data_IF_388517635909
#
_entry.id   IF_388517635909
#
_cell.length_a   1.000
_cell.length_b   1.000
_cell.length_c   1.000
_cell.angle_alpha   90.00
_cell.angle_beta   90.00
_cell.angle_gamma   90.00
#
_symmetry.space_group_name_H-M   'P 1'
#
loop_
_entity.id
_entity.type
_entity.pdbx_description
1 polymer ?
#
# COMPACT_ATOMS: atom_id res chain seq x y z
N UNK A 1 -30.95 2.54 10.26
CA UNK A 1 -31.31 1.01 10.85
C UNK A 1 -29.45 1.42 11.69
N UNK A 2 -29.87 1.48 12.95
CA UNK A 2 -28.68 0.58 13.63
C UNK A 2 -28.69 -0.59 13.33
N UNK A 3 -27.54 -1.45 12.68
CA UNK A 3 -27.07 -2.71 12.72
C UNK A 3 -27.26 -3.14 13.95
N UNK A 4 -27.42 -4.26 15.28
CA UNK A 4 -26.81 -4.46 16.56
C UNK A 4 -25.57 -4.91 15.82
N UNK A 5 -24.26 -4.39 17.06
CA UNK A 5 -23.33 -4.68 16.69
C UNK A 5 -23.28 -6.82 16.98
N UNK A 6 -22.54 -7.60 16.51
CA UNK A 6 -21.91 -8.72 16.93
C UNK A 6 -21.53 -8.90 18.49
N UNK A 7 -21.41 -10.03 18.97
CA UNK A 7 -20.39 -9.65 20.72
C UNK A 7 -18.99 -9.84 19.91
N UNK A 8 -18.47 -10.40 19.26
CA UNK A 8 -17.37 -10.36 18.42
C UNK A 8 -16.72 -8.44 18.29
N UNK A 9 -17.74 -7.38 17.35
CA UNK A 9 -18.17 -6.20 17.41
C UNK A 9 -17.83 -5.28 18.89
N UNK A 10 -18.50 -5.66 19.48
CA UNK A 10 -18.66 -5.27 21.16
C UNK A 10 -17.34 -5.36 21.71
N UNK A 11 -17.39 -6.62 21.60
CA UNK A 11 -15.92 -7.57 21.83
C UNK A 11 -13.74 -6.35 21.72
N UNK A 12 -14.24 -6.39 20.07
CA UNK A 12 -13.35 -5.78 19.64
C UNK A 12 -13.48 -3.98 19.92
N UNK A 13 -14.36 -3.43 19.89
CA UNK A 13 -14.91 -2.24 20.38
C UNK A 13 -14.23 -1.62 21.48
N UNK A 14 -14.41 -2.19 22.47
CA UNK A 14 -14.33 -2.36 24.06
C UNK A 14 -12.76 -2.54 23.50
N UNK A 15 -12.12 -3.33 23.22
CA UNK A 15 -10.57 -3.08 23.13
C UNK A 15 -9.55 -2.35 22.67
N UNK A 16 -10.95 -1.56 21.22
CA UNK A 16 -10.25 -0.75 20.86
C UNK A 16 -10.06 0.66 21.15
N UNK A 17 -11.56 0.94 22.28
CA UNK A 17 -11.72 2.44 22.90
C UNK A 17 -10.48 2.33 24.03
N UNK A 18 -9.96 1.29 24.90
CA UNK A 18 -9.26 0.98 25.71
C UNK A 18 -7.53 1.31 25.11
N UNK A 19 -7.68 1.15 23.88
CA UNK A 19 -5.94 0.95 23.39
C UNK A 19 -5.69 2.73 22.76
N UNK A 20 -6.84 3.02 22.06
CA UNK A 20 -6.41 3.99 21.09
C UNK A 20 -6.16 5.63 21.63
N UNK A 21 -6.47 6.10 22.62
CA UNK A 21 -5.99 6.87 23.31
C UNK A 21 -5.17 7.78 23.00
N UNK A 22 -4.11 7.84 23.36
CA UNK A 22 -2.75 8.75 22.45
C UNK A 22 -2.21 8.19 21.28
N UNK A 23 -2.69 6.96 20.85
CA UNK A 23 -2.06 5.90 19.84
C UNK A 23 -2.56 6.40 18.50
N UNK A 24 -3.64 6.78 18.49
CA UNK A 24 -4.58 6.83 17.05
C UNK A 24 -5.64 7.86 17.70
N UNK A 25 -6.08 8.71 16.82
CA UNK A 25 -7.33 9.28 16.88
C UNK A 25 -8.51 8.80 16.64
N UNK A 26 -8.79 7.64 15.74
CA UNK A 26 -9.61 6.56 15.48
C UNK A 26 -9.10 5.28 14.89
N UNK A 27 -9.52 4.13 14.71
CA UNK A 27 -9.66 3.20 13.98
C UNK A 27 -10.91 2.41 13.15
N UNK A 28 -10.47 2.23 11.74
CA UNK A 28 -12.08 1.84 10.85
C UNK A 28 -10.97 0.29 10.67
N UNK A 29 -11.99 -0.70 10.95
CA UNK A 29 -11.64 -1.89 10.94
C UNK A 29 -12.79 -2.45 10.05
N UNK A 30 -12.05 -3.70 9.24
CA UNK A 30 -13.28 -4.98 8.50
C UNK A 30 -12.50 -5.79 8.40
N UNK A 31 -13.50 -6.84 8.72
CA UNK A 31 -12.75 -8.39 8.15
C UNK A 31 -13.79 -9.20 7.85
N UNK A 32 -13.47 -10.33 6.79
CA UNK A 32 -13.92 -11.18 6.16
C UNK A 32 -13.72 -12.79 6.57
N UNK A 33 -14.54 -13.41 6.41
CA UNK A 33 -14.24 -14.80 6.64
C UNK A 33 -14.88 -15.36 5.64
N UNK A 34 -14.39 -16.23 4.69
CA UNK A 34 -14.98 -16.62 3.44
C UNK A 34 -15.66 -15.80 2.56
N UNK A 35 -14.70 -14.57 2.44
CA UNK A 35 -15.52 -13.52 1.66
C UNK A 35 -16.82 -12.62 2.15
N UNK A 36 -17.16 -13.22 3.39
CA UNK A 36 -18.41 -12.36 4.25
C UNK A 36 -17.74 -11.73 5.42
N UNK A 37 -18.30 -10.53 5.22
CA UNK A 37 -18.39 -9.35 6.63
C UNK A 37 -18.86 -10.10 8.44
N UNK A 38 -17.37 -10.31 8.65
CA UNK A 38 -17.41 -11.24 9.95
C UNK A 38 -17.74 -9.70 11.40
N UNK A 39 -16.98 -8.80 10.62
CA UNK A 39 -16.63 -8.00 11.63
C UNK A 39 -16.54 -6.51 10.96
N UNK A 40 -17.08 -4.97 11.37
CA UNK A 40 -17.24 -3.58 11.14
C UNK A 40 -17.31 -3.43 12.41
N UNK A 41 -16.15 -2.72 12.36
CA UNK A 41 -15.72 -1.47 13.73
C UNK A 41 -15.18 -0.49 13.28
N UNK A 42 -16.00 0.73 14.01
CA UNK A 42 -15.09 1.95 13.81
C UNK A 42 -15.36 2.73 15.07
N UNK A 43 -14.24 3.04 15.75
CA UNK A 43 -13.81 3.68 16.86
C UNK A 43 -13.26 5.10 17.19
N UNK A 44 -13.10 6.07 17.88
CA UNK A 44 -12.75 7.10 18.29
C UNK A 44 -13.15 7.82 16.97
N UNK A 45 -12.20 8.91 16.73
CA UNK A 45 -12.38 10.04 15.34
C UNK A 45 -12.30 9.76 14.51
N UNK A 46 -12.85 8.76 13.53
CA UNK A 46 -13.09 8.61 12.20
C UNK A 46 -13.18 9.35 11.01
N UNK A 47 -12.51 9.27 9.52
CA UNK A 47 -13.25 9.82 8.35
C UNK A 47 -13.59 8.61 7.50
N UNK A 48 -13.93 9.00 6.92
CA UNK A 48 -14.61 8.53 5.11
C UNK A 48 -13.72 7.70 4.39
N UNK A 49 -12.37 8.75 4.23
CA UNK A 49 -11.63 8.28 3.32
C UNK A 49 -9.77 8.93 4.02
N UNK A 50 -9.28 7.53 4.28
CA UNK A 50 -7.48 7.58 4.79
C UNK A 50 -6.73 8.02 3.29
N UNK A 51 -5.20 8.16 3.69
CA UNK A 51 -4.33 8.08 3.25
C UNK A 51 -3.76 6.67 3.61
N UNK A 52 -3.56 6.09 2.23
CA UNK A 52 -3.36 4.79 2.33
C UNK A 52 -1.61 4.32 2.21
N UNK A 53 -0.90 5.59 2.40
CA UNK A 53 0.33 5.56 1.99
C UNK A 53 1.13 4.57 1.36
N UNK A 54 2.18 3.34 2.12
CA UNK A 54 2.61 2.41 0.84
C UNK A 54 1.48 1.50 0.85
N UNK A 55 0.34 1.65 1.32
CA UNK A 55 -0.85 0.33 0.44
C UNK A 55 -0.84 0.52 -1.14
N UNK A 56 -0.78 2.17 -1.56
CA UNK A 56 -0.90 2.38 -2.51
C UNK A 56 0.44 0.93 -3.47
N UNK A 57 1.55 0.64 -3.17
CA UNK A 57 2.19 -0.29 -3.19
C UNK A 57 1.66 -1.89 -4.10
N UNK A 58 0.80 -1.77 -3.10
CA UNK A 58 0.09 -3.38 -3.74
C UNK A 58 -1.11 -2.88 -4.25
N UNK A 59 -2.05 -2.17 -4.30
CA UNK A 59 -3.53 -1.36 -4.70
C UNK A 59 -3.02 -0.96 -5.87
N UNK A 60 -1.92 -0.59 -6.20
CA UNK A 60 -1.49 0.30 -7.87
C UNK A 60 -0.67 -0.54 -8.13
N UNK A 61 0.48 -0.06 -7.79
CA UNK A 61 1.86 -0.90 -8.61
C UNK A 61 1.93 -2.23 -9.19
N UNK A 62 1.69 -2.85 -7.93
CA UNK A 62 2.25 -4.38 -7.61
C UNK A 62 0.89 -4.80 -8.89
N UNK A 63 -0.67 -4.64 -8.58
CA UNK A 63 -1.73 -5.24 -8.98
C UNK A 63 -1.88 -5.14 -10.83
N UNK A 64 -0.96 -3.32 -11.25
CA UNK A 64 -0.55 -3.49 -12.33
C UNK A 64 0.45 -4.17 -12.90
N UNK A 65 1.68 -4.64 -12.69
CA UNK A 65 2.59 -5.80 -12.87
C UNK A 65 2.19 -6.80 -12.79
N UNK A 66 1.57 -7.28 -12.08
CA UNK A 66 1.09 -8.44 -12.00
C UNK A 66 0.00 -8.69 -12.87
N UNK A 67 -1.00 -7.88 -13.55
CA UNK A 67 -1.97 -7.77 -14.60
C UNK A 67 -1.14 -7.74 -15.79
N UNK A 68 -0.03 -6.90 -16.52
CA UNK A 68 0.94 -6.97 -17.35
C UNK A 68 1.95 -8.57 -17.08
N UNK A 69 1.78 -9.23 -16.16
CA UNK A 69 2.67 -10.12 -16.16
C UNK A 69 1.75 -11.19 -16.88
N UNK A 70 0.94 -11.34 -16.09
CA UNK A 70 -0.60 -11.99 -16.56
C UNK A 70 -0.63 -12.72 -18.24
N UNK A 71 -0.62 -11.15 -19.09
CA UNK A 71 -0.81 -10.75 -20.35
C UNK A 71 0.48 -10.91 -20.94
N UNK A 72 2.09 -11.35 -20.19
CA UNK A 72 3.03 -12.20 -20.89
C UNK A 72 3.99 -10.69 -21.29
N UNK A 73 3.48 -9.55 -20.93
CA UNK A 73 3.88 -8.36 -20.95
C UNK A 73 5.07 -7.74 -20.03
N UNK A 74 5.73 -8.86 -19.54
CA UNK A 74 6.90 -9.08 -18.86
C UNK A 74 7.53 -10.80 -18.43
N UNK A 75 8.28 -10.61 -17.67
CA UNK A 75 8.71 -11.93 -16.92
C UNK A 75 9.72 -11.75 -15.60
N UNK A 76 9.84 -12.75 -15.06
CA UNK A 76 10.49 -12.68 -13.94
C UNK A 76 11.93 -12.54 -14.05
N UNK A 77 12.56 -12.78 -15.39
CA UNK A 77 13.60 -12.31 -16.17
C UNK A 77 13.94 -10.63 -16.52
N UNK A 78 12.65 -10.14 -16.57
CA UNK A 78 13.05 -8.82 -17.48
C UNK A 78 13.08 -7.83 -16.46
N UNK A 79 14.32 -7.07 -17.29
CA UNK A 79 14.97 -6.08 -15.78
C UNK A 79 14.47 -4.34 -16.60
N UNK A 80 14.66 -3.57 -15.52
CA UNK A 80 14.85 -2.10 -15.83
C UNK A 80 15.04 -1.44 -17.69
N UNK A 81 16.09 -2.04 -17.97
CA UNK A 81 16.37 -1.63 -19.45
C UNK A 81 16.04 -2.12 -20.26
N UNK A 82 14.90 -3.28 -20.44
CA UNK A 82 14.02 -3.76 -21.44
C UNK A 82 12.44 -2.51 -21.24
N UNK A 83 12.59 -1.94 -20.20
CA UNK A 83 11.41 -0.95 -20.57
C UNK A 83 12.25 0.25 -20.72
N UNK A 84 13.18 0.41 -19.89
CA UNK A 84 14.41 1.81 -19.91
C UNK A 84 15.63 1.60 -20.15
N UNK A 85 16.20 1.72 -21.43
CA UNK A 85 17.11 1.31 -21.95
C UNK A 85 18.21 2.99 -21.63
N UNK A 86 17.76 3.98 -21.41
CA UNK A 86 18.99 4.47 -21.13
C UNK A 86 18.61 5.28 -18.95
N UNK A 87 18.46 3.68 -18.56
CA UNK A 87 18.10 3.89 -17.29
C UNK A 87 19.87 3.60 -16.96
N UNK A 88 20.40 4.38 -15.74
CA UNK A 88 22.32 4.45 -15.43
C UNK A 88 22.42 2.83 -14.88
N UNK A 89 21.46 1.90 -14.47
CA UNK A 89 21.49 0.52 -14.20
C UNK A 89 20.26 -0.17 -14.76
N UNK A 90 20.66 -0.69 -16.09
CA UNK A 90 19.65 -1.41 -16.73
C UNK A 90 19.57 -2.80 -16.14
N UNK A 91 20.33 -3.70 -15.54
CA UNK A 91 20.04 -4.85 -15.25
C UNK A 91 19.57 -5.03 -14.47
N UNK A 92 19.02 -4.02 -13.25
CA UNK A 92 18.32 -4.19 -12.32
C UNK A 92 17.05 -5.17 -12.51
N UNK A 93 16.75 -6.05 -11.80
CA UNK A 93 15.19 -6.99 -12.32
C UNK A 93 14.57 -6.29 -11.53
N UNK A 94 12.98 -6.64 -12.39
CA UNK A 94 11.59 -6.07 -11.65
C UNK A 94 11.50 -6.29 -10.69
N UNK A 95 11.88 -8.20 -10.30
CA UNK A 95 11.74 -8.87 -9.26
C UNK A 95 12.48 -8.44 -8.31
N UNK A 96 13.71 -7.66 -8.47
CA UNK A 96 14.32 -7.44 -6.95
C UNK A 96 13.75 -5.77 -6.83
N UNK A 97 13.57 -5.15 -7.61
CA UNK A 97 12.40 -3.85 -7.36
C UNK A 97 10.99 -4.45 -6.01
N UNK A 98 10.52 -5.61 -6.87
CA UNK A 98 9.17 -5.85 -6.14
C UNK A 98 9.67 -6.45 -4.71
N UNK A 99 10.89 -6.99 -4.57
CA UNK A 99 11.22 -7.41 -3.55
C UNK A 99 11.94 -6.97 -2.41
N UNK A 100 12.25 -5.38 -2.92
CA UNK A 100 13.01 -4.55 -2.63
C UNK A 100 15.01 -5.08 -1.94
N UNK A 101 15.28 -5.81 -3.16
CA UNK A 101 16.34 -6.55 -3.11
C UNK A 101 17.55 -5.55 -3.82
N UNK A 102 16.96 -4.75 -4.50
CA UNK A 102 18.04 -4.01 -5.94
C UNK A 102 19.00 -3.03 -5.09
N UNK A 103 19.08 -2.59 -4.35
CA UNK A 103 19.94 -2.28 -3.61
C UNK A 103 20.00 -0.73 -3.61
N UNK A 104 18.82 -0.44 -3.88
CA UNK A 104 18.45 1.61 -4.07
C UNK A 104 18.54 2.00 -2.81
N UNK A 105 18.61 3.13 -3.25
CA UNK A 105 18.36 3.53 -1.11
C UNK A 105 17.15 3.51 -1.00
N UNK A 106 16.99 4.06 0.20
CA UNK A 106 15.82 3.09 0.89
C UNK A 106 14.57 4.46 0.69
N UNK A 107 15.46 5.33 0.81
CA UNK A 107 14.77 6.72 0.94
C UNK A 107 15.32 8.36 0.61
N UNK A 108 14.93 9.00 0.08
CA UNK A 108 15.28 10.72 -0.44
C UNK A 108 15.06 11.30 -0.39
N UNK A 109 15.30 13.12 0.03
CA UNK A 109 14.20 14.08 0.67
C UNK A 109 14.23 14.71 -0.91
N UNK A 110 13.96 13.96 -1.68
CA UNK A 110 13.30 14.66 -3.18
C UNK A 110 12.79 16.01 -3.18
N UNK A 111 11.48 16.20 -2.17
CA UNK A 111 10.78 17.20 -1.70
C UNK A 111 11.42 18.91 -1.67
N UNK A 112 13.07 18.65 -1.18
CA UNK A 112 13.77 19.64 -0.34
C UNK A 112 14.29 20.41 -1.89
N UNK A 113 14.40 19.39 -3.11
CA UNK A 113 15.12 20.22 -4.09
C UNK A 113 14.72 19.94 -5.42
N UNK A 114 13.66 19.55 -5.44
CA UNK A 114 12.52 19.45 -6.79
C UNK A 114 12.01 21.10 -6.31
N UNK A 115 11.91 21.84 -7.80
CA UNK A 115 10.90 23.18 -8.09
C UNK A 115 9.30 22.46 -8.26
N UNK A 116 8.89 23.48 -7.14
CA UNK A 116 7.25 23.18 -6.93
C UNK A 116 6.51 23.82 -7.91
N UNK A 117 6.76 25.04 -8.92
CA UNK A 117 6.06 25.48 -9.65
C UNK A 117 5.82 25.14 -11.38
N UNK A 118 7.13 23.68 -11.58
CA UNK A 118 6.95 23.02 -12.81
C UNK A 118 5.72 21.92 -12.57
N UNK A 119 5.18 21.73 -13.95
CA UNK A 119 4.02 20.70 -14.14
C UNK A 119 4.15 19.83 -13.33
N UNK A 120 3.05 18.90 -12.56
CA UNK A 120 3.65 17.67 -12.03
C UNK A 120 4.62 16.15 -13.42
N UNK A 121 4.08 16.87 -14.61
CA UNK A 121 4.56 15.78 -15.28
C UNK A 121 6.42 16.33 -15.75
N UNK A 122 6.57 17.71 -15.35
CA UNK A 122 8.11 18.02 -15.60
C UNK A 122 8.62 17.80 -14.38
N UNK A 123 7.88 17.54 -13.32
CA UNK A 123 8.54 16.73 -11.67
C UNK A 123 8.77 15.68 -11.77
N UNK A 124 7.76 15.01 -12.29
CA UNK A 124 8.22 13.28 -12.83
C UNK A 124 9.56 13.34 -13.44
N UNK A 125 9.81 14.00 -14.28
CA UNK A 125 11.14 13.61 -15.44
C UNK A 125 12.58 14.39 -14.75
N UNK A 126 11.95 15.07 -13.96
CA UNK A 126 13.38 15.34 -12.94
C UNK A 126 13.76 14.06 -11.57
N UNK A 127 12.25 13.58 -11.24
CA UNK A 127 12.52 12.48 -10.61
C UNK A 127 13.40 11.11 -11.31
N UNK A 128 13.19 11.02 -12.43
CA UNK A 128 13.66 9.87 -12.95
C UNK A 128 15.04 10.42 -13.06
N UNK A 129 15.98 11.49 -13.47
CA UNK A 129 16.88 12.08 -13.20
C UNK A 129 17.53 11.88 -11.82
N UNK A 130 16.68 12.25 -10.94
CA UNK A 130 17.81 11.66 -9.73
C UNK A 130 17.49 10.04 -9.28
N UNK A 131 16.42 9.21 -9.83
CA UNK A 131 17.19 7.88 -9.67
C UNK A 131 17.99 7.60 -10.09
N UNK A 132 18.58 8.00 -11.20
CA UNK A 132 19.24 7.74 -12.40
C UNK A 132 20.48 7.87 -11.50
N UNK A 133 20.53 9.41 -10.77
CA UNK A 133 22.07 9.32 -9.98
C UNK A 133 21.87 8.51 -8.12
N UNK A 134 20.87 8.32 -8.07
CA UNK A 134 20.52 7.69 -6.55
C UNK A 134 21.27 7.03 -6.40
N UNK A 135 22.34 6.44 -4.88
CA UNK A 135 22.78 5.50 -4.52
C UNK A 135 22.26 3.79 -4.73
N UNK A 136 23.08 2.84 -4.84
CA UNK A 136 22.19 1.73 -5.46
C UNK A 136 23.87 0.32 -5.06
N UNK A 137 23.50 -0.19 -3.55
CA UNK A 137 24.38 -1.40 -3.39
C UNK A 137 23.46 -2.47 -2.70
N UNK A 138 23.43 -3.08 -3.10
CA UNK A 138 23.03 -4.71 -3.20
C UNK A 138 23.91 -5.18 -2.20
N UNK A 139 22.79 -5.44 -0.90
CA UNK A 139 23.59 -6.03 0.55
C UNK A 139 22.95 -7.97 0.63
N UNK A 140 22.22 -8.30 -0.30
CA UNK A 140 22.10 -9.69 -0.42
C UNK A 140 20.91 -9.60 0.62
N UNK A 141 20.10 -8.64 0.87
CA UNK A 141 19.16 -8.76 1.93
C UNK A 141 18.01 -7.58 1.47
N UNK A 142 16.70 -7.66 1.77
CA UNK A 142 15.43 -6.63 1.62
C UNK A 142 15.86 -5.34 2.38
N UNK A 143 16.24 -4.78 1.46
CA UNK A 143 16.10 -3.23 2.40
C UNK A 143 14.64 -2.34 1.90
N UNK A 144 13.92 -2.18 2.95
CA UNK A 144 12.69 -1.77 2.52
C UNK A 144 12.54 -0.18 1.58
N UNK A 145 12.43 -0.18 0.25
CA UNK A 145 12.49 0.75 -0.64
C UNK A 145 11.75 1.31 -1.52
N UNK A 146 11.39 3.07 -1.18
CA UNK A 146 10.48 3.50 -2.09
C UNK A 146 10.96 3.92 -3.38
N UNK A 147 12.24 4.01 -3.93
CA UNK A 147 13.31 4.36 -4.70
C UNK A 147 12.70 3.30 -5.75
N UNK A 148 12.78 1.71 -5.27
CA UNK A 148 12.34 0.96 -6.13
C UNK A 148 11.01 0.83 -6.55
N UNK A 149 9.93 1.30 -5.84
CA UNK A 149 8.50 1.32 -6.15
C UNK A 149 8.63 2.40 -7.62
N UNK A 150 9.39 3.65 -6.72
CA UNK A 150 8.87 5.43 -7.89
C UNK A 150 9.64 4.61 -9.18
N UNK A 151 10.36 3.87 -9.40
CA UNK A 151 11.31 3.57 -10.45
C UNK A 151 10.58 2.39 -11.06
N UNK A 152 9.45 1.74 -11.23
CA UNK A 152 8.57 1.00 -11.43
C UNK A 152 7.05 1.69 -11.95
N UNK A 153 7.23 3.02 -11.71
CA UNK A 153 6.77 3.63 -11.93
C UNK A 153 6.79 4.11 -13.46
N UNK A 154 7.98 4.23 -13.92
CA UNK A 154 8.59 4.50 -15.43
C UNK A 154 8.11 3.58 -15.77
N UNK A 155 8.90 2.18 -15.19
CA UNK A 155 8.20 1.20 -16.06
C UNK A 155 6.62 0.74 -16.51
N UNK A 156 5.98 0.59 -15.48
CA UNK A 156 4.85 0.89 -16.14
C UNK A 156 3.96 2.00 -16.83
N UNK A 157 4.95 3.12 -17.06
CA UNK A 157 4.82 4.17 -17.92
C UNK A 157 5.27 3.52 -19.60
N UNK A 158 6.15 3.13 -19.46
CA UNK A 158 7.05 2.38 -20.85
C UNK A 158 6.15 0.75 -20.96
N UNK A 159 5.65 -0.12 -19.93
CA UNK A 159 4.42 -0.90 -20.53
C UNK A 159 3.29 -0.74 -20.91
N UNK A 160 3.15 0.32 -20.69
CA UNK A 160 1.74 0.84 -21.10
C UNK A 160 1.65 1.99 -22.22
N UNK A 161 2.43 2.85 -22.24
CA UNK A 161 2.92 3.74 -23.48
C UNK A 161 1.96 4.87 -22.95
N UNK A 162 1.71 4.90 -21.79
CA UNK A 162 1.15 6.34 -21.00
C UNK A 162 1.18 6.77 -19.88
N UNK A 163 1.43 8.03 -19.90
CA UNK A 163 1.69 8.83 -18.57
C UNK A 163 0.97 7.47 -17.31
N UNK A 164 1.47 8.02 -16.16
CA UNK A 164 1.32 7.42 -14.48
C UNK A 164 -0.57 7.41 -14.29
N UNK A 165 -0.57 8.46 -14.53
CA UNK A 165 -2.36 8.97 -14.37
C UNK A 165 -3.35 8.16 -15.17
N UNK A 166 -2.74 8.53 -16.24
CA UNK A 166 -3.67 7.50 -17.49
C UNK A 166 -3.48 6.06 -16.75
N UNK A 167 -2.20 5.27 -16.78
CA UNK A 167 -2.43 3.79 -16.25
C UNK A 167 -3.16 3.92 -15.10
N UNK A 168 -3.14 4.41 -14.14
CA UNK A 168 -3.47 4.27 -12.71
C UNK A 168 -5.03 4.77 -13.22
N UNK A 169 -5.63 5.57 -13.98
CA UNK A 169 -7.09 5.61 -14.00
C UNK A 169 -7.75 4.31 -15.07
N UNK A 170 -7.00 3.38 -16.09
CA UNK A 170 -7.45 2.51 -16.74
C UNK A 170 -7.63 1.06 -15.43
N UNK A 171 -6.42 1.09 -14.73
CA UNK A 171 -6.16 -0.41 -13.68
C UNK A 171 -7.45 0.11 -12.87
N UNK A 172 -7.92 1.34 -12.06
CA UNK A 172 -8.76 1.69 -11.38
C UNK A 172 -10.91 1.51 -12.00
N UNK A 173 -10.44 1.53 -12.86
CA UNK A 173 -11.64 1.42 -14.14
C UNK A 173 -11.84 0.16 -14.31
N UNK A 174 -10.88 -0.56 -14.62
CA UNK A 174 -10.80 -2.13 -15.14
C UNK A 174 -10.86 -3.11 -14.00
N UNK A 175 -10.26 -2.70 -12.67
CA UNK A 175 -9.86 -3.49 -11.60
C UNK A 175 -11.37 -3.41 -10.39
N UNK A 176 -11.46 -2.02 -10.23
CA UNK A 176 -11.74 -1.06 -9.42
C UNK A 176 -13.44 -0.61 -9.10
N UNK A 177 -14.57 -1.20 -10.40
CA UNK A 177 -14.87 -0.15 -10.96
C UNK A 177 -16.43 0.09 -9.84
N UNK A 178 -16.55 1.86 -9.69
CA UNK A 178 -17.35 1.91 -8.84
C UNK A 178 -16.72 2.62 -7.40
N UNK A 179 -15.75 2.15 -7.39
CA UNK A 179 -14.63 2.35 -6.21
C UNK A 179 -14.37 4.22 -5.93
N UNK A 180 -13.96 4.37 -4.70
CA UNK A 180 -13.91 5.47 -4.53
C UNK A 180 -12.12 6.03 -4.30
N UNK A 181 -11.32 5.46 -4.48
CA UNK A 181 -9.98 5.40 -5.12
C UNK A 181 -9.23 6.16 -5.71
N UNK A 182 -8.73 7.16 -5.32
CA UNK A 182 -8.42 8.59 -6.26
C UNK A 182 -6.59 8.68 -5.43
N UNK A 183 -5.76 9.11 -6.38
CA UNK A 183 -4.92 10.43 -6.22
C UNK A 183 -5.51 11.67 -6.36
N UNK A 184 -5.07 12.27 -5.49
CA UNK A 184 -5.32 13.40 -5.35
C UNK A 184 -4.19 14.88 -6.45
N UNK A 185 -4.46 14.44 -8.04
CA UNK A 185 -3.97 15.65 -8.70
C UNK A 185 -3.77 16.65 -8.51
N UNK A 186 -2.19 17.27 -8.70
CA UNK A 186 -1.64 18.81 -8.20
C UNK A 186 -2.28 18.72 -6.49
N UNK A 187 -2.40 17.84 -5.48
CA UNK A 187 -2.73 17.62 -4.29
C UNK A 187 -4.25 18.12 -4.23
N UNK A 188 -4.68 17.79 -5.17
CA UNK A 188 -6.28 18.61 -5.21
C UNK A 188 -7.01 17.28 -4.80
N UNK A 189 -7.54 17.73 -3.17
CA UNK A 189 -8.39 16.09 -2.94
C UNK A 189 -9.47 16.40 -3.63
N UNK A 190 -10.26 15.31 -4.25
CA UNK A 190 -11.56 14.54 -5.19
C UNK A 190 -12.78 14.81 -4.43
N UNK A 191 -12.89 15.16 -3.00
CA UNK A 191 -13.99 14.57 -1.80
C UNK A 191 -13.43 16.41 -0.75
N UNK A 192 -14.86 16.74 -0.65
CA UNK A 192 -14.92 18.17 0.89
C UNK A 192 -13.53 17.44 1.43
N UNK A 193 -12.63 18.45 2.17
CA UNK A 193 -11.55 18.38 2.85
C UNK A 193 -11.99 17.45 4.20
N UNK A 194 -13.14 17.84 4.78
CA UNK A 194 -13.87 17.13 5.86
C UNK A 194 -13.67 15.46 6.39
N UNK A 195 -13.89 15.38 5.05
CA UNK A 195 -14.10 14.07 4.33
C UNK A 195 -13.17 12.95 4.75
N UNK A 196 -11.69 13.61 4.72
CA UNK A 196 -10.64 13.02 5.06
C UNK A 196 -10.11 12.86 6.31
N UNK A 197 -9.62 11.56 6.86
CA UNK A 197 -9.08 12.07 8.60
C UNK A 197 -7.37 12.91 8.20
N UNK A 198 -7.38 13.91 9.19
CA UNK A 198 -6.19 14.38 9.09
C UNK A 198 -4.68 13.42 9.76
N UNK A 199 -4.00 13.79 9.60
CA UNK A 199 -2.88 13.11 9.63
C UNK A 199 -1.83 13.92 10.13
N UNK A 200 -0.46 14.41 10.01
CA UNK A 200 0.32 15.11 11.29
C UNK A 200 0.37 16.61 10.91
N UNK A 201 0.64 17.30 11.65
CA UNK A 201 1.61 19.13 11.83
C UNK A 201 2.31 18.62 10.90
N UNK A 202 2.41 18.51 9.69
CA UNK A 202 3.73 18.64 8.88
C UNK A 202 4.72 19.61 8.91
N UNK A 203 6.00 19.41 9.52
CA UNK A 203 6.98 20.73 9.60
C UNK A 203 7.54 21.25 8.85
N UNK A 204 7.59 20.40 7.20
CA UNK A 204 8.02 20.89 6.19
C UNK A 204 6.67 21.28 5.65
N UNK A 205 5.49 21.54 5.36
CA UNK A 205 4.39 22.26 5.03
C UNK A 205 3.69 23.12 6.34
N UNK A 206 4.31 23.11 7.44
CA UNK A 206 3.89 24.09 8.38
C UNK A 206 2.03 24.31 8.60
N UNK A 207 1.96 23.16 8.34
CA UNK A 207 0.00 22.43 8.51
C UNK A 207 -0.43 21.88 8.74
N UNK A 208 -1.62 21.32 9.56
CA UNK A 208 -1.96 19.69 9.88
C UNK A 208 -3.02 19.83 8.23
N UNK A 209 -2.00 18.27 7.87
CA UNK A 209 -2.55 17.46 5.98
C UNK A 209 -4.16 17.05 6.61
N UNK A 210 -4.83 17.51 5.64
CA UNK A 210 -6.27 16.72 5.76
C UNK A 210 -6.33 16.91 4.47
N UNK A 211 -6.97 15.52 3.13
CA UNK A 211 -7.14 15.75 2.24
C UNK A 211 -5.98 16.21 1.24
N UNK A 212 -4.96 16.26 1.87
CA UNK A 212 -3.45 16.02 0.89
C UNK A 212 -2.69 14.67 1.45
N UNK A 213 -2.13 14.10 0.22
CA UNK A 213 -0.78 12.77 0.48
C UNK A 213 -0.16 13.33 1.79
N UNK A 214 0.34 12.39 2.27
CA UNK A 214 1.33 12.50 3.86
C UNK A 214 2.84 12.40 3.13
N UNK A 215 3.03 11.36 2.48
CA UNK A 215 4.48 11.52 2.03
C UNK A 215 4.99 12.65 1.13
N UNK A 216 6.03 13.09 1.75
CA UNK A 216 6.54 14.84 0.89
C UNK A 216 6.81 14.67 -0.33
N UNK A 217 7.76 13.41 -0.59
CA UNK A 217 8.08 12.84 -1.77
C UNK A 217 7.01 13.02 -3.03
N UNK A 218 5.97 12.32 -2.54
CA UNK A 218 4.78 12.13 -3.20
C UNK A 218 3.92 13.42 -3.58
N UNK A 219 3.97 13.97 -2.71
CA UNK A 219 3.12 15.48 -2.85
C UNK A 219 3.80 16.68 -3.15
N UNK A 220 5.82 15.98 -3.68
CA UNK A 220 6.28 17.02 -4.21
C UNK A 220 6.14 17.03 -6.29
N UNK A 221 6.12 15.76 -6.37
CA UNK A 221 5.18 15.11 -7.17
C UNK A 221 4.30 15.38 -7.90
N UNK A 222 3.05 16.42 -7.30
CA UNK A 222 1.85 16.41 -7.59
C UNK A 222 0.79 15.69 -7.29
N UNK A 223 1.06 14.64 -6.07
CA UNK A 223 0.39 13.65 -5.68
C UNK A 223 -0.10 13.03 -6.61
N UNK A 224 0.91 12.39 -7.31
CA UNK A 224 0.84 11.27 -7.89
C UNK A 224 2.29 10.03 -8.25
N UNK A 225 2.28 8.85 -7.60
CA UNK A 225 3.39 8.11 -7.30
C UNK A 225 2.89 6.70 -7.47
N UNK A 226 3.79 5.29 -7.40
CA UNK A 226 3.75 4.15 -7.35
C UNK A 226 3.72 3.84 -5.78
N UNK A 227 4.44 4.59 -5.23
CA UNK A 227 5.09 4.30 -3.93
C UNK A 227 3.85 4.57 -2.21
N UNK A 228 2.98 5.58 -2.52
CA UNK A 228 2.18 6.55 -1.79
C UNK A 228 1.33 7.52 -2.80
N UNK A 229 0.34 7.59 -1.94
CA UNK A 229 -0.40 8.64 -2.87
C UNK A 229 -2.26 8.33 -3.04
N UNK A 230 -2.55 7.25 -3.02
CA UNK A 230 -3.62 6.65 -3.06
C UNK A 230 -4.34 6.83 -1.56
N UNK A 231 -5.76 7.67 -1.81
CA UNK A 231 -6.25 7.96 -1.24
C UNK A 231 -7.96 6.84 -1.09
N UNK A 232 -8.12 5.99 -0.03
CA UNK A 232 -9.61 5.73 0.08
C UNK A 232 -10.67 5.40 1.22
N UNK A 233 -11.66 4.63 1.28
CA UNK A 233 -12.47 3.90 2.30
C UNK A 233 -12.00 2.92 2.46
N UNK A 234 -12.67 2.25 3.46
CA UNK A 234 -12.79 1.11 4.22
C UNK A 234 -13.29 0.04 3.66
N UNK A 235 -14.41 0.35 2.49
CA UNK A 235 -15.04 -0.22 1.06
C UNK A 235 -13.92 -0.58 0.29
N UNK A 236 -12.92 0.47 0.10
CA UNK A 236 -12.29 0.11 -1.21
C UNK A 236 -11.63 -0.92 -0.95
N UNK A 237 -10.67 -0.24 0.29
CA UNK A 237 -9.16 -1.00 1.01
C UNK A 237 -9.72 -2.65 1.26
N UNK A 238 -10.98 -2.99 1.52
CA UNK A 238 -11.79 -4.54 1.50
C UNK A 238 -12.19 -5.01 0.25
N UNK A 239 -12.89 -4.18 -0.56
CA UNK A 239 -13.26 -4.46 -1.76
C UNK A 239 -11.66 -4.73 -3.08
N UNK A 240 -10.23 -4.54 -2.61
CA UNK A 240 -9.35 -4.44 -3.31
C UNK A 240 -8.45 -5.90 -2.90
N UNK A 241 -8.90 -5.94 -1.14
CA UNK A 241 -8.69 -7.41 -0.26
C UNK A 241 -9.01 -8.60 -0.93
N UNK A 242 -11.07 -8.25 -1.56
CA UNK A 242 -11.51 -9.48 -1.73
C UNK A 242 -11.55 -9.70 -3.28
N UNK A 243 -10.89 -8.51 -4.04
CA UNK A 243 -10.46 -8.96 -5.68
C UNK A 243 -8.99 -9.66 -5.45
N UNK A 244 -8.30 -9.46 -4.47
CA UNK A 244 -6.58 -10.28 -4.40
C UNK A 244 -7.23 -11.66 -3.93
N UNK A 245 -8.69 -12.09 -2.80
CA UNK A 245 -9.03 -13.36 -2.47
C UNK A 245 -9.50 -14.00 -3.72
N UNK A 246 -10.03 -13.23 -4.44
CA UNK A 246 -10.52 -13.82 -5.57
C UNK A 246 -9.68 -14.18 -6.40
N UNK A 247 -8.49 -13.38 -6.86
CA UNK A 247 -7.23 -13.64 -8.12
C UNK A 247 -6.77 -15.20 -7.25
N UNK A 248 -6.42 -15.10 -6.11
CA UNK A 248 -5.11 -16.17 -5.49
C UNK A 248 -6.68 -17.75 -5.07
N UNK A 249 -7.74 -17.01 -4.85
CA UNK A 249 -8.71 -18.78 -5.39
C UNK A 249 -9.22 -18.98 -6.57
N UNK A 250 -9.02 -18.32 -7.67
CA UNK A 250 -9.56 -18.80 -8.84
C UNK A 250 -11.28 -18.28 -9.04
N UNK A 251 -11.62 -17.56 -8.23
CA UNK A 251 -12.92 -17.48 -8.42
C UNK A 251 -13.22 -16.25 -9.58
N UNK A 252 -14.05 -16.19 -10.05
CA UNK A 252 -15.18 -15.61 -10.67
C UNK A 252 -15.20 -14.45 -10.70
N UNK A 253 -14.86 -13.34 -11.04
CA UNK A 253 -14.74 -11.53 -11.64
C UNK A 253 -12.81 -11.15 -11.36
N UNK A 254 -12.00 -12.32 -11.08
CA UNK A 254 -10.43 -12.30 -10.80
C UNK A 254 -9.89 -11.60 -12.54
N UNK A 255 -9.10 -10.50 -11.76
CA UNK A 255 -8.27 -10.31 -12.81
C UNK A 255 -6.90 -10.74 -13.97
N UNK A 256 -6.63 -11.57 -12.53
CA UNK A 256 -5.61 -12.54 -13.17
C UNK A 256 -5.83 -13.88 -12.90
N UNK A 257 -4.76 -14.78 -13.46
CA UNK A 257 -4.78 -16.29 -13.09
C UNK A 257 -4.41 -16.77 -11.92
N UNK A 258 -4.81 -18.01 -11.67
CA UNK A 258 -4.46 -18.24 -9.88
C UNK A 258 -3.34 -18.29 -9.74
N UNK A 259 -2.95 -19.19 -11.07
CA UNK A 259 -1.59 -19.45 -11.02
C UNK A 259 -0.41 -17.83 -11.52
N UNK A 260 -0.85 -17.05 -11.49
CA UNK A 260 0.22 -15.70 -11.56
C UNK A 260 -0.03 -15.03 -10.53
N UNK A 261 -1.09 -15.08 -9.54
CA UNK A 261 -1.55 -14.55 -7.94
C UNK A 261 -0.93 -15.46 -7.09
N UNK A 262 -0.44 -17.15 -7.67
CA UNK A 262 0.23 -17.57 -6.58
C UNK A 262 1.79 -17.45 -6.58
N UNK A 263 2.33 -17.08 -7.91
CA UNK A 263 3.60 -16.65 -8.44
C UNK A 263 3.91 -15.19 -7.79
N UNK A 264 3.45 -14.36 -7.31
CA UNK A 264 3.32 -12.82 -7.10
C UNK A 264 3.09 -12.96 -5.22
N UNK A 265 2.49 -13.94 -4.75
CA UNK A 265 1.83 -14.22 -3.43
C UNK A 265 3.23 -15.25 -2.82
N UNK A 266 3.59 -16.22 -3.30
CA UNK A 266 4.69 -17.25 -2.50
C UNK A 266 5.36 -16.23 -2.28
N UNK A 267 6.74 -16.58 -1.47
CA UNK A 267 7.97 -16.72 -1.23
C UNK A 267 8.57 -16.37 -2.16
N UNK A 268 9.38 -14.78 -2.53
CA UNK A 268 10.37 -14.90 -3.31
C UNK A 268 11.69 -14.62 -3.50
N UNK A 269 12.34 -14.18 -1.92
CA UNK A 269 13.28 -14.41 -1.58
C UNK A 269 13.64 -15.35 -0.31
N UNK A 270 14.59 -15.98 -0.07
CA UNK A 270 15.08 -16.80 0.78
C UNK A 270 14.89 -16.04 1.81
N UNK A 271 14.54 -16.94 3.23
CA UNK A 271 14.27 -15.74 4.42
C UNK A 271 15.19 -15.04 5.34
N UNK A 272 16.28 -15.07 5.22
CA UNK A 272 17.33 -14.45 5.78
C UNK A 272 17.63 -13.32 4.97
N UNK A 273 17.28 -13.59 3.79
CA UNK A 273 17.19 -11.98 2.88
C UNK A 273 15.87 -11.13 3.08
N UNK A 274 14.95 -11.64 3.46
CA UNK A 274 13.89 -10.86 4.36
C UNK A 274 12.54 -11.84 3.72
N UNK A 275 11.11 -10.89 4.61
CA UNK A 275 9.77 -11.66 4.74
C UNK A 275 8.78 -10.83 3.34
N UNK A 276 9.18 -11.34 2.04
CA UNK A 276 8.87 -10.53 1.05
C UNK A 276 8.66 -11.76 -0.07
N UNK A 277 7.32 -11.51 -0.69
CA UNK A 277 6.93 -12.06 -2.15
C UNK A 277 7.25 -10.91 -3.12
N UNK A 278 6.35 -10.91 -4.41
CA UNK A 278 6.28 -10.09 -5.65
C UNK A 278 5.61 -9.24 -5.12
N UNK A 279 6.48 -7.59 -4.25
CA UNK A 279 5.28 -6.44 -3.81
C UNK A 279 4.61 -6.67 -2.51
N UNK A 280 4.40 -7.83 -2.24
CA UNK A 280 3.94 -8.18 -0.34
C UNK A 280 4.70 -8.32 0.20
N UNK A 281 4.58 -7.99 1.54
CA UNK A 281 4.92 -8.48 2.82
C UNK A 281 4.22 -10.57 3.28
N UNK A 282 5.07 -10.25 3.74
CA UNK A 282 4.90 -11.79 4.17
C UNK A 282 5.22 -12.06 5.97
N UNK A 283 4.39 -12.73 6.41
CA UNK A 283 4.32 -12.53 8.23
C UNK A 283 5.92 -13.06 8.60
N UNK A 284 6.69 -12.16 9.01
CA UNK A 284 7.74 -12.30 9.70
C UNK A 284 7.54 -13.26 10.80
N UNK A 285 9.08 -14.08 11.67
CA UNK A 285 9.13 -15.03 12.29
C UNK A 285 8.74 -14.33 13.72
N UNK A 286 8.95 -13.18 14.08
CA UNK A 286 8.66 -12.42 15.20
C UNK A 286 8.35 -11.02 14.87
N UNK A 287 7.72 -10.42 15.42
CA UNK A 287 6.63 -9.11 15.20
C UNK A 287 6.08 -9.25 13.80
N UNK A 288 5.47 -10.01 13.33
CA UNK A 288 4.89 -9.73 12.00
C UNK A 288 3.66 -8.88 12.85
N UNK A 289 3.27 -7.80 11.70
CA UNK A 289 2.33 -6.93 11.80
C UNK A 289 0.70 -7.17 11.93
N UNK A 290 0.66 -9.01 10.79
CA UNK A 290 -0.47 -9.38 10.72
C UNK A 290 -0.76 -9.93 12.66
N UNK A 291 0.03 -9.59 13.69
CA UNK A 291 -0.08 -10.42 14.34
C UNK A 291 0.55 -12.47 14.30
N UNK A 292 -0.37 -12.95 15.21
CA UNK A 292 0.63 -14.34 15.87
C UNK A 292 0.08 -15.51 15.32
N UNK A 293 -1.64 -15.30 14.62
CA UNK A 293 -2.03 -16.01 14.27
C UNK A 293 -2.44 -16.09 12.67
N UNK A 294 -1.66 -15.51 12.05
CA UNK A 294 -2.23 -15.42 10.59
C UNK A 294 -1.07 -16.97 9.99
N UNK A 295 -1.57 -17.62 9.56
CA UNK A 295 -0.38 -18.07 8.54
C UNK A 295 0.70 -17.84 7.73
N UNK A 296 1.96 -18.91 7.54
CA UNK A 296 3.08 -17.98 7.22
C UNK A 296 2.27 -17.86 5.54
N UNK A 297 1.23 -18.69 5.19
CA UNK A 297 1.03 -18.42 3.45
C UNK A 297 0.31 -16.80 2.93
N UNK A 298 -0.20 -16.23 4.55
CA UNK A 298 -0.49 -14.63 4.53
C UNK A 298 0.37 -13.54 3.46
N UNK A 299 -0.37 -12.70 2.87
CA UNK A 299 0.27 -11.79 2.63
C UNK A 299 -0.36 -10.43 2.98
N UNK A 300 -0.10 -8.97 2.47
CA UNK A 300 -0.43 -7.95 3.49
C UNK A 300 0.83 -6.43 3.11
N UNK A 301 0.18 -5.51 3.43
CA UNK A 301 1.01 -5.06 3.47
C UNK A 301 0.72 -3.83 4.58
N UNK A 302 1.34 -2.93 4.69
CA UNK A 302 1.18 -1.67 5.71
C UNK A 302 1.27 -0.75 5.34
N UNK A 303 0.66 0.33 5.95
CA UNK A 303 0.94 2.21 5.74
C UNK A 303 1.14 2.54 6.31
N UNK A 304 1.98 3.62 6.47
CA UNK A 304 3.13 4.77 7.13
C UNK A 304 2.21 5.63 8.52
N UNK A 305 1.01 5.80 7.18
CA UNK A 305 -0.26 6.60 8.52
C UNK A 305 -0.88 5.62 8.96
N UNK A 306 -0.70 4.62 9.02
CA UNK A 306 -1.03 3.53 9.91
C UNK A 306 -2.46 2.32 9.21
N UNK A 307 -2.54 2.51 8.01
CA UNK A 307 -3.61 1.93 7.51
C UNK A 307 -2.63 0.18 7.17
N UNK A 308 -3.31 -0.41 7.10
CA UNK A 308 -2.80 -2.02 6.80
C UNK A 308 -3.78 -3.18 6.11
N UNK A 309 -3.86 -4.21 5.53
CA UNK A 309 -4.57 -5.34 4.92
C UNK A 309 -3.56 -6.51 4.75
N UNK A 310 -4.30 -7.38 5.68
CA UNK A 310 -3.72 -8.89 5.68
C UNK A 310 -4.87 -9.92 5.00
N UNK A 311 -3.97 -10.36 4.04
CA UNK A 311 -4.91 -11.85 4.01
C UNK A 311 -4.10 -13.03 4.03
N UNK A 312 -5.05 -13.94 4.85
CA UNK A 312 -4.61 -15.43 4.94
C UNK A 312 -5.44 -16.14 4.03
N UNK A 313 -4.92 -17.06 3.62
CA UNK A 313 -5.38 -17.90 2.17
C UNK A 313 -6.06 -19.05 3.06
N UNK A 314 -5.08 -19.72 4.14
CA UNK A 314 -5.24 -20.99 4.94
C UNK A 314 -6.72 -20.52 5.69
N UNK A 315 -6.85 -19.56 6.28
CA UNK A 315 -8.40 -19.48 7.04
C UNK A 315 -9.34 -18.89 6.26
N UNK A 316 -8.87 -18.32 4.80
CA UNK A 316 -9.75 -17.10 4.40
C UNK A 316 -10.07 -16.13 4.78
N UNK A 317 -9.30 -15.55 5.83
CA UNK A 317 -9.36 -14.56 6.58
C UNK A 317 -8.81 -13.41 6.10
N UNK A 318 -9.40 -12.14 5.74
CA UNK A 318 -9.08 -10.74 5.05
C UNK A 318 -9.65 -9.75 6.49
N UNK A 319 -8.64 -8.98 6.55
CA UNK A 319 -8.53 -7.76 7.74
C UNK A 319 -7.65 -6.37 6.78
N UNK A 320 -8.70 -5.68 7.07
CA UNK A 320 -8.72 -4.32 6.52
C UNK A 320 -8.31 -3.20 7.57
N UNK A 321 -8.22 -2.18 7.66
CA UNK A 321 -7.49 -1.62 8.92
C UNK A 321 -7.09 0.30 8.35
N UNK A 322 -7.80 0.94 8.72
CA UNK A 322 -7.58 2.29 8.04
C UNK A 322 -7.71 3.04 9.59
N UNK A 323 -6.46 3.64 9.93
CA UNK A 323 -6.33 4.35 11.27
C UNK A 323 -4.87 5.92 10.61
N UNK A 324 -5.21 7.15 11.33
CA UNK A 324 -4.09 8.20 10.84
C UNK A 324 -3.25 8.16 12.36
N UNK A 325 -2.52 7.05 12.36
CA UNK A 325 -1.27 7.49 13.81
C UNK A 325 -0.33 8.06 13.87
N UNK A 326 -0.20 8.71 12.58
CA UNK A 326 1.10 10.16 12.61
C UNK A 326 0.34 11.30 12.86
N UNK A 327 -1.41 11.75 13.00
CA UNK A 327 -1.80 12.74 13.41
C UNK A 327 -1.21 13.33 14.97
N UNK A 328 -0.70 12.02 15.83
CA UNK A 328 0.22 12.71 16.81
C UNK A 328 1.43 12.66 16.13
N UNK A 329 2.44 13.20 15.30
CA UNK A 329 3.57 13.11 14.65
C UNK A 329 3.55 11.68 14.35
N UNK A 330 4.95 11.89 12.76
CA UNK A 330 5.07 10.86 12.43
C UNK A 330 6.61 9.81 13.36
N UNK A 331 6.83 10.04 14.34
CA UNK A 331 7.23 9.59 15.19
C UNK A 331 6.76 9.15 16.53
N UNK A 332 5.19 9.02 16.32
CA UNK A 332 4.60 8.23 17.55
C UNK A 332 4.23 6.41 16.47
N UNK A 333 5.31 5.59 17.24
CA UNK A 333 5.43 4.36 17.41
C UNK A 333 4.08 3.29 17.94
N UNK A 334 3.48 3.84 18.71
CA UNK A 334 2.36 3.50 19.39
C UNK A 334 1.69 2.32 18.84
N UNK A 335 0.94 2.92 17.45
CA UNK A 335 0.09 1.97 16.60
C UNK A 335 1.05 0.98 16.38
N UNK A 336 2.24 1.30 15.88
CA UNK A 336 2.71 -0.31 15.27
C UNK A 336 2.92 -1.76 16.41
N UNK A 337 2.91 -1.47 17.20
CA UNK A 337 2.47 -2.41 19.00
C UNK A 337 0.88 -2.77 18.95
N UNK A 338 -0.32 -1.70 18.77
CA UNK A 338 -1.57 -2.13 18.39
C UNK A 338 -1.44 -2.98 17.25
N UNK A 339 -1.46 -2.63 16.66
CA UNK A 339 -1.70 -3.27 14.33
C UNK A 339 -1.75 -4.84 15.23
N UNK A 340 -0.12 -5.60 15.36
CA UNK A 340 -0.06 -7.08 15.50
C UNK A 340 -1.58 -7.52 16.59
N UNK A 341 -2.14 -6.77 17.81
CA UNK A 341 -2.55 -6.67 18.46
C UNK A 341 -3.70 -7.25 18.41
N UNK A 342 -4.55 -6.00 17.05
CA UNK A 342 -5.59 -6.00 16.55
C UNK A 342 -6.15 -7.13 15.73
N UNK A 343 -5.13 -7.99 15.01
CA UNK A 343 -5.13 -8.95 14.14
C UNK A 343 -5.20 -10.22 15.00
N UNK A 344 -4.33 -10.27 16.52
CA UNK A 344 -4.90 -11.49 16.95
C UNK A 344 -5.81 -11.31 18.06
N UNK A 345 -6.83 -10.34 18.41
CA UNK A 345 -7.51 -10.33 18.62
C UNK A 345 -9.28 -10.31 17.70
N UNK A 346 -9.01 -9.99 16.27
CA UNK A 346 -9.79 -10.90 15.53
C UNK A 346 -9.89 -12.90 15.57
N UNK A 347 -8.84 -12.72 15.34
CA UNK A 347 -8.71 -14.53 15.44
C UNK A 347 -9.13 -14.97 16.68
N UNK A 348 -8.91 -14.64 17.74
CA UNK A 348 -9.00 -15.26 19.13
C UNK A 348 -10.64 -14.94 19.12
N UNK A 349 -11.39 -14.14 18.74
CA UNK A 349 -12.35 -13.77 18.62
C UNK A 349 -13.43 -14.71 17.79
N UNK A 350 -13.31 -14.71 16.40
CA UNK A 350 -13.69 -16.17 15.47
C UNK A 350 -13.66 -17.70 15.68
#
# INVERSE_FOLDING_TARGET
MMTTRTSLENKLALQLEAAIGNVTPGVVLRAHAGGTVVCDVQVGDTRRYYDFASLTKIVFTQQALMQAYDRGAWTLQSTVGDFLPDFSRPNIRLTELLTHTSGLEWWMPFYESIDQTLPWRARRQWLYRQLQAAPCQPTGKAVYTDLGFMLLGFVLEALHGKDLLAVWQDLRDSTYPGSSLAMHVDNQPVHPVEAYAPTELCPWRKKRLQGEVHDDNTWSFGGISTHAGLFGSIDDLAGYGLALRAQMRGLPGARVQASTAELFTRRAIPREAGDWALGFMLPALQGASCGNHFSARSVGHTGFTGTSLWYDPQRDLLVSILSNRVHGGRENKAFLSLRPQIHNWIVEGL
#
